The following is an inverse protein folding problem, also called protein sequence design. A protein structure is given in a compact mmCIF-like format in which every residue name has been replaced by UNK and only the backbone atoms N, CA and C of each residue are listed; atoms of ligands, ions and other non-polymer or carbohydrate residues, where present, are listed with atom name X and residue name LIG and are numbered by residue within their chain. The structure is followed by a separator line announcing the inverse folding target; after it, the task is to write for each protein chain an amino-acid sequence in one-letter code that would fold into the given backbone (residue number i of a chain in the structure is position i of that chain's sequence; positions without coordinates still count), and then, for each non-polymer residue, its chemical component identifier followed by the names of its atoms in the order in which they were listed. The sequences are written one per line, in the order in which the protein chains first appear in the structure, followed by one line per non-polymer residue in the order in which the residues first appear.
data_IF_321841027992
#
_entry.id   IF_321841027992
#
_cell.length_a   1.000
_cell.length_b   1.000
_cell.length_c   1.000
_cell.angle_alpha   90.00
_cell.angle_beta   90.00
_cell.angle_gamma   90.00
#
_symmetry.space_group_name_H-M   'P 1'
#
loop_
_entity.id
_entity.type
_entity.pdbx_description
1 polymer ?
#
# COMPACT_ATOMS: atom_id res chain seq x y z
N UNK A 1 -11.63 20.65 5.07
CA UNK A 1 -11.92 22.45 4.53
C UNK A 1 -13.47 22.70 5.03
N UNK A 2 -14.13 22.08 4.35
CA UNK A 2 -15.96 22.16 4.32
C UNK A 2 -16.73 21.52 5.60
N UNK A 3 -16.18 21.19 6.74
CA UNK A 3 -16.53 20.15 7.73
C UNK A 3 -16.11 21.83 8.86
N UNK A 4 -14.94 22.38 8.71
CA UNK A 4 -14.55 23.81 9.14
C UNK A 4 -15.34 24.75 8.81
N UNK A 5 -15.47 25.29 7.35
CA UNK A 5 -16.67 25.82 7.72
C UNK A 5 -17.71 25.67 7.38
N UNK A 6 -18.19 24.73 7.54
CA UNK A 6 -19.62 24.41 8.62
C UNK A 6 -20.14 24.59 9.82
N UNK A 7 -18.90 24.59 10.23
CA UNK A 7 -18.93 24.90 11.94
C UNK A 7 -18.75 26.22 12.24
N UNK A 8 -18.32 27.03 10.99
CA UNK A 8 -18.82 28.01 11.45
C UNK A 8 -19.71 29.31 10.99
N UNK A 9 -20.80 28.42 10.48
CA UNK A 9 -22.09 28.13 10.47
C UNK A 9 -22.89 27.73 11.92
N UNK A 10 -22.60 27.55 12.23
CA UNK A 10 -23.41 26.05 13.72
C UNK A 10 -23.69 24.55 12.46
N UNK A 11 -23.20 24.50 11.82
CA UNK A 11 -23.83 23.16 10.81
C UNK A 11 -22.98 21.77 11.17
N UNK A 12 -23.08 21.16 12.05
CA UNK A 12 -22.36 19.63 11.86
C UNK A 12 -22.66 18.96 10.53
N UNK A 13 -21.86 18.22 10.17
CA UNK A 13 -21.65 17.70 8.40
C UNK A 13 -20.97 16.56 9.22
N UNK A 14 -22.09 15.54 9.96
CA UNK A 14 -21.48 13.68 10.33
C UNK A 14 -21.04 13.08 9.44
N UNK A 15 -21.62 13.39 8.18
CA UNK A 15 -21.63 12.26 7.26
C UNK A 15 -19.93 13.20 6.59
N UNK A 16 -19.95 13.79 6.65
CA UNK A 16 -18.42 13.99 6.18
C UNK A 16 -17.32 13.40 6.86
N UNK A 17 -17.38 14.46 8.49
CA UNK A 17 -16.83 13.18 9.22
C UNK A 17 -16.54 12.09 9.32
N UNK A 18 -17.79 11.58 9.58
CA UNK A 18 -17.37 9.64 9.25
C UNK A 18 -16.82 9.42 8.14
N UNK A 19 -16.86 9.70 6.49
CA UNK A 19 -16.33 9.41 5.86
C UNK A 19 -14.57 10.33 5.84
N UNK A 20 -14.36 11.31 6.47
CA UNK A 20 -12.79 11.00 6.85
C UNK A 20 -11.96 10.07 8.31
N UNK A 21 -13.13 10.06 9.31
CA UNK A 21 -12.48 8.84 10.09
C UNK A 21 -12.42 7.53 9.06
N UNK A 22 -12.85 7.26 8.42
CA UNK A 22 -13.69 5.58 7.67
C UNK A 22 -12.26 5.31 6.84
N UNK A 23 -11.73 7.00 6.05
CA UNK A 23 -10.54 7.29 5.42
C UNK A 23 -9.19 7.34 5.82
N UNK A 24 -9.09 7.78 7.16
CA UNK A 24 -8.27 7.57 8.20
C UNK A 24 -7.66 6.20 8.79
N UNK A 25 -8.66 5.46 8.58
CA UNK A 25 -8.78 3.78 9.30
C UNK A 25 -8.14 2.57 8.50
N UNK A 26 -8.51 3.25 6.91
CA UNK A 26 -8.20 2.44 5.73
C UNK A 26 -6.83 1.82 5.97
N UNK A 27 -5.49 2.49 6.47
CA UNK A 27 -4.08 2.10 5.96
C UNK A 27 -3.82 1.10 7.16
N UNK A 28 -4.75 0.93 8.57
CA UNK A 28 -4.86 0.28 9.88
C UNK A 28 -5.56 -1.18 9.26
N UNK A 29 -6.63 -0.79 8.36
CA UNK A 29 -7.34 -2.10 7.83
C UNK A 29 -6.59 -2.84 7.29
N UNK A 30 -5.46 -2.03 6.52
CA UNK A 30 -5.02 -3.03 4.98
C UNK A 30 -3.79 -3.89 5.84
N UNK A 31 -3.07 -2.88 6.96
CA UNK A 31 -2.19 -3.96 7.71
C UNK A 31 -2.58 -5.00 8.60
N UNK A 32 -3.98 -5.70 8.71
CA UNK A 32 -4.96 -5.98 9.53
C UNK A 32 -4.53 -7.40 8.57
N UNK A 33 -4.96 -6.95 7.24
CA UNK A 33 -5.05 -7.63 6.45
C UNK A 33 -3.97 -8.28 5.83
N UNK A 34 -2.70 -7.79 5.44
CA UNK A 34 -1.54 -8.13 5.42
C UNK A 34 -1.28 -8.43 6.75
N UNK A 35 -1.50 -8.71 7.90
CA UNK A 35 -1.27 -9.65 9.24
C UNK A 35 -2.05 -11.21 8.82
N UNK A 36 -2.92 -11.12 9.12
CA UNK A 36 -4.14 -12.27 8.53
C UNK A 36 -3.69 -12.96 7.12
N UNK A 37 -3.01 -12.23 6.03
CA UNK A 37 -2.60 -13.30 4.35
C UNK A 37 -1.06 -13.70 4.94
N UNK A 38 0.10 -13.02 6.13
CA UNK A 38 0.91 -13.72 6.74
C UNK A 38 0.83 -14.69 7.38
N UNK A 39 -0.30 -14.95 8.44
CA UNK A 39 -0.42 -15.33 9.46
C UNK A 39 -0.79 -17.01 8.78
N UNK A 40 -1.82 -17.15 7.76
CA UNK A 40 -2.46 -18.22 6.97
C UNK A 40 -1.14 -18.51 6.23
N UNK A 41 0.14 -18.20 6.09
CA UNK A 41 1.52 -18.73 5.38
C UNK A 41 2.22 -18.77 6.49
N UNK A 42 1.55 -18.72 7.60
CA UNK A 42 2.79 -19.47 8.73
C UNK A 42 3.55 -18.60 8.90
N UNK A 43 3.17 -16.74 8.87
CA UNK A 43 5.36 -16.32 8.31
C UNK A 43 4.49 -14.85 9.73
N UNK A 44 6.08 -15.08 10.27
CA UNK A 44 5.63 -14.01 11.36
C UNK A 44 5.60 -12.61 11.01
N UNK A 45 4.78 -11.68 11.45
CA UNK A 45 5.08 -9.82 10.84
C UNK A 45 6.41 -9.36 11.13
N UNK A 46 6.84 -9.19 12.39
CA UNK A 46 7.78 -8.93 12.51
C UNK A 46 9.23 -9.63 11.39
N UNK A 47 9.75 -9.73 11.10
CA UNK A 47 10.90 -9.88 9.93
C UNK A 47 10.28 -10.15 8.60
N UNK A 48 9.58 -10.36 8.20
CA UNK A 48 8.91 -10.54 6.98
C UNK A 48 9.09 -9.88 6.22
N UNK A 49 9.49 -9.59 4.89
CA UNK A 49 10.11 -8.86 3.52
C UNK A 49 8.68 -8.80 3.27
N UNK A 50 8.02 -7.35 3.00
CA UNK A 50 6.81 -6.59 2.20
C UNK A 50 7.40 -5.68 1.33
N UNK A 51 6.72 -5.78 0.14
CA UNK A 51 6.72 -5.33 -1.23
C UNK A 51 5.62 -4.41 -1.32
N UNK A 52 5.53 -3.24 -0.98
CA UNK A 52 4.62 -2.03 -1.27
C UNK A 52 4.56 -1.61 -2.99
N UNK A 53 3.78 -2.13 -4.02
CA UNK A 53 3.63 -2.15 -5.23
C UNK A 53 2.81 -0.90 -5.35
N UNK A 54 3.01 0.51 -5.90
CA UNK A 54 2.78 1.47 -5.66
C UNK A 54 3.10 2.45 -4.69
N UNK A 55 3.53 3.71 -4.52
CA UNK A 55 3.92 4.53 -3.88
C UNK A 55 3.53 5.87 -4.20
N UNK A 56 3.15 6.28 -5.50
CA UNK A 56 2.47 7.50 -5.78
C UNK A 56 1.01 7.93 -4.92
N UNK A 57 0.43 8.64 -5.20
CA UNK A 57 -0.91 9.10 -4.42
C UNK A 57 -2.41 8.74 -5.59
N UNK A 58 -1.74 8.58 -6.91
CA UNK A 58 -2.46 7.96 -7.95
C UNK A 58 -2.20 7.12 -9.02
N UNK A 59 -2.87 6.76 -9.46
CA UNK A 59 -2.25 6.22 -10.85
C UNK A 59 -1.66 6.63 -11.86
N UNK A 60 -0.46 6.22 -12.26
CA UNK A 60 0.22 6.82 -13.83
C UNK A 60 0.79 8.43 -13.24
N UNK A 61 1.17 8.74 -11.95
CA UNK A 61 1.51 9.94 -11.92
C UNK A 61 2.39 9.62 -11.19
N UNK A 62 3.28 10.93 -10.84
CA UNK A 62 4.88 10.58 -10.14
C UNK A 62 4.56 11.64 -8.62
N UNK A 63 3.09 11.90 -8.07
CA UNK A 63 2.60 12.95 -7.47
C UNK A 63 3.10 11.44 -5.60
N UNK A 64 3.46 12.29 -5.11
CA UNK A 64 3.85 11.85 -3.48
C UNK A 64 2.87 12.19 -2.72
N UNK A 65 2.55 13.30 -2.64
CA UNK A 65 1.62 14.19 -1.66
C UNK A 65 0.93 13.91 -1.09
N UNK A 66 0.36 13.25 -0.07
CA UNK A 66 -0.83 12.80 0.92
C UNK A 66 -0.88 11.64 0.24
N UNK A 67 0.32 10.73 -0.25
CA UNK A 67 0.35 9.65 -0.44
C UNK A 67 -0.24 8.42 0.83
N UNK A 68 -1.40 7.22 0.99
CA UNK A 68 -1.48 6.98 1.89
C UNK A 68 -0.62 5.64 1.78
N UNK A 69 0.40 5.36 0.90
CA UNK A 69 1.29 4.24 0.79
C UNK A 69 2.58 4.82 2.09
N UNK A 70 2.66 6.13 1.97
CA UNK A 70 3.53 6.38 3.25
C UNK A 70 3.28 5.98 4.82
N UNK A 71 1.84 6.14 4.63
CA UNK A 71 1.35 5.58 5.97
C UNK A 71 1.59 4.43 6.62
N UNK A 72 1.35 3.12 5.55
CA UNK A 72 1.17 2.03 5.22
C UNK A 72 2.92 1.48 5.32
N UNK A 73 3.65 2.66 4.82
CA UNK A 73 4.75 1.78 5.52
C UNK A 73 5.48 2.71 6.87
N UNK A 74 5.53 3.45 7.29
CA UNK A 74 5.16 3.65 8.80
C UNK A 74 4.57 2.62 9.67
N UNK A 75 3.23 2.11 9.69
CA UNK A 75 2.77 1.18 10.26
C UNK A 75 3.17 -0.17 10.48
N UNK A 76 3.53 -0.55 8.93
CA UNK A 76 4.85 -1.79 8.98
C UNK A 76 5.70 -1.66 9.07
N UNK A 77 6.22 -0.74 9.40
CA UNK A 77 7.93 -0.60 9.76
C UNK A 77 7.82 -0.90 11.56
N UNK A 78 7.26 -0.04 12.46
CA UNK A 78 6.51 -0.12 13.12
C UNK A 78 6.18 -1.57 13.76
N UNK A 79 5.56 -2.29 13.36
CA UNK A 79 5.61 -3.70 13.18
C UNK A 79 6.75 -4.59 13.02
N UNK A 80 8.06 -3.93 12.62
CA UNK A 80 9.37 -4.53 12.80
C UNK A 80 9.83 -5.19 11.48
N UNK A 81 8.35 -5.25 10.36
CA UNK A 81 8.53 -5.24 8.78
C UNK A 81 9.57 -4.80 8.32
N UNK A 82 10.12 -5.74 7.28
CA UNK A 82 11.62 -5.19 6.30
C UNK A 82 10.40 -4.97 5.35
N UNK A 83 10.80 -3.57 5.01
CA UNK A 83 9.60 -2.83 4.10
C UNK A 83 10.39 -2.04 2.32
N UNK A 84 9.83 -3.08 1.15
CA UNK A 84 10.52 -2.47 -0.12
C UNK A 84 9.68 -1.99 -0.67
N UNK A 85 9.57 -0.82 -1.78
CA UNK A 85 8.80 -0.64 -2.83
C UNK A 85 8.96 -0.40 -3.91
N UNK A 86 7.84 -0.95 -5.09
CA UNK A 86 7.89 -0.82 -6.40
C UNK A 86 7.10 0.08 -6.86
N UNK A 87 7.52 1.22 -7.75
CA UNK A 87 6.67 2.44 -8.46
C UNK A 87 7.67 2.62 -9.58
N UNK A 88 6.82 2.42 -10.89
CA UNK A 88 7.75 2.99 -11.98
C UNK A 88 7.68 4.61 -12.41
N UNK A 89 6.95 5.12 -11.55
CA UNK A 89 6.73 6.60 -11.40
C UNK A 89 7.75 7.20 -10.65
N UNK A 90 8.28 6.42 -9.63
CA UNK A 90 8.68 6.90 -8.92
C UNK A 90 10.10 5.94 -8.04
N UNK A 91 11.21 6.34 -9.21
CA UNK A 91 12.53 5.39 -8.91
C UNK A 91 13.45 5.95 -7.78
N UNK A 92 12.89 6.86 -7.03
CA UNK A 92 13.43 7.19 -5.96
C UNK A 92 12.68 7.97 -4.85
N UNK A 93 12.42 7.88 -3.63
CA UNK A 93 11.59 8.70 -2.69
C UNK A 93 12.45 9.96 -2.35
N UNK A 94 11.87 11.27 -2.93
CA UNK A 94 11.75 12.47 -2.47
C UNK A 94 11.53 13.08 -1.56
N UNK A 95 12.59 14.02 -0.99
CA UNK A 95 11.94 14.20 0.46
C UNK A 95 10.79 14.87 0.69
N UNK A 96 10.18 14.37 1.83
CA UNK A 96 8.71 15.01 2.15
C UNK A 96 8.79 15.44 3.46
N UNK A 97 7.71 16.22 4.36
CA UNK A 97 7.40 17.02 5.35
C UNK A 97 7.32 15.99 6.24
N UNK A 98 6.73 15.12 5.74
CA UNK A 98 5.96 13.82 7.21
C UNK A 98 6.61 12.77 7.20
N UNK A 99 6.87 12.11 6.08
CA UNK A 99 8.15 11.04 5.78
C UNK A 99 9.43 11.50 5.60
N UNK A 100 9.95 11.98 6.08
CA UNK A 100 11.27 12.61 5.86
C UNK A 100 12.47 11.15 5.85
N UNK A 101 12.29 10.20 7.20
CA UNK A 101 13.13 9.51 6.82
C UNK A 101 13.46 8.17 5.84
N UNK A 102 12.00 8.50 5.29
CA UNK A 102 12.10 7.66 3.41
C UNK A 102 12.93 7.83 2.69
N UNK A 103 13.14 9.22 2.53
CA UNK A 103 14.07 9.94 1.35
C UNK A 103 15.09 8.95 1.01
N UNK A 104 15.35 8.97 -0.04
CA UNK A 104 16.89 8.50 -0.71
C UNK A 104 16.20 6.41 -0.72
N UNK A 105 15.50 6.29 -0.92
CA UNK A 105 14.94 4.77 -0.65
C UNK A 105 14.55 4.69 -2.05
N UNK A 106 15.64 3.79 -2.50
CA UNK A 106 15.02 3.31 -4.09
C UNK A 106 14.16 2.37 -4.06
N UNK A 107 13.24 2.25 -5.61
CA UNK A 107 12.42 1.62 -6.19
C UNK A 107 13.22 0.62 -6.27
N UNK A 108 12.58 -0.81 -5.92
CA UNK A 108 13.62 -2.25 -6.32
C UNK A 108 13.01 -2.70 -7.47
N UNK A 109 13.72 -3.24 -8.22
CA UNK A 109 13.56 -3.74 -9.82
C UNK A 109 12.51 -4.89 -9.91
N UNK A 110 11.88 -4.75 -11.31
CA UNK A 110 10.64 -5.20 -11.72
C UNK A 110 11.39 -6.57 -12.53
N UNK A 111 11.49 -7.54 -11.34
CA UNK A 111 12.08 -8.67 -12.16
C UNK A 111 11.67 -9.90 -11.28
N UNK A 112 11.62 -11.26 -11.44
CA UNK A 112 10.78 -12.73 -10.99
C UNK A 112 11.86 -12.75 -9.50
N UNK A 113 13.14 -12.82 -9.82
CA UNK A 113 13.67 -12.71 -8.65
C UNK A 113 14.11 -11.90 -7.21
N UNK A 114 13.20 -10.69 -7.80
CA UNK A 114 13.27 -9.68 -6.86
C UNK A 114 11.74 -9.76 -6.01
N UNK A 115 11.17 -10.28 -7.14
CA UNK A 115 9.59 -9.79 -7.06
C UNK A 115 9.18 -11.40 -5.74
N UNK A 116 9.67 -12.66 -6.54
CA UNK A 116 9.61 -13.62 -5.44
C UNK A 116 10.53 -13.79 -4.31
N UNK A 117 10.81 -12.61 -3.78
CA UNK A 117 11.39 -12.82 -2.61
C UNK A 117 11.05 -12.28 -1.53
N UNK A 118 9.67 -11.62 -1.76
CA UNK A 118 8.89 -11.24 -1.08
C UNK A 118 7.91 -12.46 -0.18
N UNK A 119 7.71 -11.82 1.21
CA UNK A 119 6.63 -12.82 2.03
C UNK A 119 5.35 -12.59 1.50
N UNK A 120 5.14 -11.26 1.24
CA UNK A 120 3.34 -10.40 0.84
C UNK A 120 4.10 -9.49 -0.19
N UNK A 121 3.34 -9.10 -1.40
CA UNK A 121 2.88 -7.74 -1.76
C UNK A 121 1.72 -7.24 -1.29
N UNK A 122 1.73 -5.95 -1.47
CA UNK A 122 0.52 -4.60 -1.24
C UNK A 122 -0.09 -4.07 -2.40
N UNK A 123 -0.61 -3.92 -2.78
CA UNK A 123 -0.93 -3.38 -3.70
C UNK A 123 -1.32 -1.82 -3.16
N UNK A 124 -0.81 -0.81 -3.58
CA UNK A 124 -1.25 0.56 -3.31
C UNK A 124 -1.84 1.28 -4.19
N UNK A 125 -0.81 1.15 -5.27
CA UNK A 125 -1.34 2.03 -6.02
C UNK A 125 -1.94 1.24 -7.14
N UNK A 126 -2.75 1.38 -8.32
CA UNK A 126 -2.81 0.45 -9.63
C UNK A 126 -2.59 1.16 -10.75
N UNK A 127 -1.19 1.20 -11.15
CA UNK A 127 -0.36 1.72 -12.50
C UNK A 127 -0.52 0.40 -13.52
N UNK A 128 -0.78 1.58 -14.50
CA UNK A 128 -1.00 0.73 -16.21
C UNK A 128 0.51 0.06 -16.12
N UNK A 129 1.38 0.74 -15.94
CA UNK A 129 2.73 -0.37 -17.01
C UNK A 129 3.11 -1.54 -15.68
N UNK A 130 2.24 -1.68 -14.82
CA UNK A 130 2.97 -2.94 -14.06
C UNK A 130 1.93 -4.31 -14.70
N UNK A 131 2.93 -5.13 -15.41
CA UNK A 131 2.06 -6.49 -15.78
C UNK A 131 1.59 -7.00 -13.83
N UNK A 132 0.13 -7.22 -13.94
CA UNK A 132 -0.52 -8.07 -13.28
C UNK A 132 -0.32 -10.06 -13.14
N UNK A 133 0.05 -9.89 -14.32
CA UNK A 133 -0.18 -11.37 -14.71
C UNK A 133 1.21 -11.83 -13.90
N UNK A 134 2.44 -11.45 -14.18
CA UNK A 134 3.68 -11.74 -13.26
C UNK A 134 4.03 -11.74 -12.55
N UNK A 135 3.11 -10.43 -11.69
CA UNK A 135 2.77 -10.61 -9.96
C UNK A 135 2.18 -11.52 -10.32
N UNK A 136 0.87 -12.09 -10.38
CA UNK A 136 -0.05 -13.20 -9.76
C UNK A 136 1.30 -14.28 -10.54
N UNK A 137 2.09 -14.64 -11.36
CA UNK A 137 3.49 -15.76 -11.41
C UNK A 137 4.14 -15.59 -10.21
N UNK A 138 4.72 -14.66 -9.65
CA UNK A 138 5.46 -14.33 -9.00
C UNK A 138 5.37 -13.94 -7.88
N UNK A 139 4.40 -13.73 -7.39
CA UNK A 139 4.37 -13.56 -6.01
C UNK A 139 3.77 -14.71 -5.31
N UNK A 140 3.97 -14.91 -3.84
CA UNK A 140 3.08 -16.09 -3.12
C UNK A 140 2.45 -15.71 -2.69
N UNK A 141 2.02 -14.27 -2.26
CA UNK A 141 1.18 -13.89 -1.02
C UNK A 141 0.55 -12.66 -2.11
N UNK A 142 -0.52 -11.92 -1.89
CA UNK A 142 -1.01 -10.47 -2.61
C UNK A 142 -2.19 -10.02 -1.35
N UNK A 143 -1.80 -8.83 -1.14
CA UNK A 143 -2.97 -8.19 -0.35
C UNK A 143 -3.00 -6.80 -1.89
N UNK A 144 -4.83 -6.93 -1.96
CA UNK A 144 -5.48 -6.22 -2.82
C UNK A 144 -6.20 -4.99 -2.56
N UNK A 145 -5.72 -3.64 -2.22
CA UNK A 145 -6.51 -2.61 -1.64
C UNK A 145 -6.77 -1.78 -2.99
N UNK A 146 -6.85 -2.37 -3.89
CA UNK A 146 -7.22 -1.60 -5.19
C UNK A 146 -7.91 -2.74 -6.29
N UNK A 147 -8.57 -3.56 -5.87
CA UNK A 147 -8.97 -4.50 -6.51
C UNK A 147 -8.15 -4.58 -8.15
N UNK A 148 -6.82 -4.35 -8.14
CA UNK A 148 -6.22 -4.34 -9.57
C UNK A 148 -6.03 -5.87 -10.00
N UNK A 149 -6.55 -6.65 -8.89
CA UNK A 149 -6.19 -8.32 -9.52
C UNK A 149 -7.48 -8.95 -10.44
N UNK A 150 -8.55 -8.01 -10.35
CA UNK A 150 -10.01 -8.55 -10.18
C UNK A 150 -9.69 -8.91 -11.77
N UNK A 151 -10.03 -10.10 -12.38
CA UNK A 151 -10.02 -11.03 -14.01
C UNK A 151 -8.79 -11.37 -13.70
N UNK A 152 -7.38 -11.76 -13.17
CA UNK A 152 -5.90 -12.09 -13.37
C UNK A 152 -6.22 -13.55 -12.36
N UNK A 153 -6.24 -14.27 -13.43
CA UNK A 153 -5.72 -15.57 -13.05
C UNK A 153 -4.80 -15.56 -11.84
N UNK A 154 -5.63 -16.44 -10.63
CA UNK A 154 -4.15 -16.75 -9.39
C UNK A 154 -4.77 -17.87 -8.83
N UNK A 155 -3.78 -18.61 -7.69
CA UNK A 155 -3.71 -19.35 -7.18
C UNK A 155 -5.07 -19.34 -6.43
N UNK A 156 -5.46 -20.68 -5.41
CA UNK A 156 -6.55 -20.29 -4.44
C UNK A 156 -5.73 -19.72 -3.31
N UNK A 157 -6.28 -18.87 -2.53
CA UNK A 157 -5.66 -18.38 -1.19
C UNK A 157 -4.62 -17.35 -1.97
N UNK A 158 -4.15 -17.17 -2.72
CA UNK A 158 -3.33 -16.18 -2.91
C UNK A 158 -3.67 -14.64 -2.83
N UNK A 159 -5.08 -14.28 -3.22
CA UNK A 159 -5.28 -12.70 -2.94
C UNK A 159 -5.95 -12.21 -1.55
N UNK A 160 -5.54 -11.49 -1.01
CA UNK A 160 -6.22 -11.25 0.10
C UNK A 160 -6.52 -9.65 -0.53
N UNK A 161 -8.08 -9.36 -0.25
CA UNK A 161 -9.30 -8.01 -0.33
C UNK A 161 -8.63 -7.53 0.97
N UNK A 162 -8.67 -5.91 0.16
CA UNK A 162 -8.00 -4.90 1.55
C UNK A 162 -8.83 -3.46 1.15
#
# INVERSE_FOLDING_TARGET
YLTWKAREYGKQTRFIELAGEVNTAMPEYVVSRVTDALNENRKPVKGSRILLLGLAYKADVDDLRESPAFILMDLLKNRGVEISYHDPHIPVIRPTREHSHWAGTKSVAWDRGTISAFDAVVICTAHRAVNYRELAEWAGCLVDSRNAMAGIPTKPGQVWKA
#
